data_IF_670167085369
#
_entry.id   IF_670167085369
#
_cell.length_a   1.000
_cell.length_b   1.000
_cell.length_c   1.000
_cell.angle_alpha   90.00
_cell.angle_beta   90.00
_cell.angle_gamma   90.00
#
_symmetry.space_group_name_H-M   'P 1'
#
loop_
_entity.id
_entity.type
_entity.pdbx_description
1 polymer ?
#
# COMPACT_ATOMS: atom_id res chain seq x y z
N UNK A 1 1.18 -25.86 -8.53
CA UNK A 1 0.61 -24.50 -9.09
C UNK A 1 -0.42 -25.27 -10.21
N UNK A 2 -1.66 -25.25 -9.89
CA UNK A 2 -3.01 -25.06 -10.44
C UNK A 2 -3.26 -24.61 -11.55
N UNK A 3 -3.79 -24.59 -12.68
CA UNK A 3 -4.15 -24.12 -13.86
C UNK A 3 -4.99 -23.09 -13.35
N UNK A 4 -6.15 -23.16 -12.48
CA UNK A 4 -6.65 -22.14 -12.10
C UNK A 4 -5.80 -21.07 -11.34
N UNK A 5 -4.75 -21.39 -10.74
CA UNK A 5 -4.00 -20.31 -9.87
C UNK A 5 -3.08 -19.18 -10.94
N UNK A 6 -2.83 -20.35 -12.01
CA UNK A 6 -2.51 -19.60 -12.97
C UNK A 6 -2.96 -18.71 -14.08
N UNK A 7 -4.45 -19.10 -14.30
CA UNK A 7 -5.25 -18.26 -14.71
C UNK A 7 -5.65 -16.76 -13.94
N UNK A 8 -5.67 -16.96 -12.69
CA UNK A 8 -6.00 -15.62 -11.70
C UNK A 8 -5.00 -15.10 -11.49
N UNK A 9 -3.70 -15.43 -11.78
CA UNK A 9 -2.14 -14.19 -11.87
C UNK A 9 -2.40 -13.84 -13.32
N UNK A 10 -2.55 -13.99 -14.50
CA UNK A 10 -2.50 -13.73 -15.22
C UNK A 10 -3.63 -12.71 -15.73
N UNK A 11 -4.90 -13.18 -15.20
CA UNK A 11 -5.96 -11.75 -15.26
C UNK A 11 -5.51 -10.75 -14.35
N UNK A 12 -4.99 -11.18 -12.99
CA UNK A 12 -4.89 -10.51 -12.49
C UNK A 12 -3.94 -9.25 -12.71
N UNK A 13 -2.64 -9.43 -13.25
CA UNK A 13 -1.73 -8.80 -14.24
C UNK A 13 -1.70 -8.39 -15.32
N UNK A 14 -3.00 -8.48 -16.28
CA UNK A 14 -3.37 -8.05 -16.99
C UNK A 14 -4.46 -6.94 -17.07
N UNK A 15 -5.52 -7.51 -16.08
CA UNK A 15 -6.80 -6.68 -15.71
C UNK A 15 -6.29 -5.71 -14.85
N UNK A 16 -5.66 -5.51 -13.79
CA UNK A 16 -5.19 -4.80 -12.76
C UNK A 16 -3.70 -4.55 -13.22
N UNK A 17 -3.53 -3.45 -14.01
CA UNK A 17 -2.37 -2.97 -14.33
C UNK A 17 -1.96 -2.15 -13.54
N UNK A 18 -0.59 -1.78 -13.32
CA UNK A 18 -0.06 -1.01 -12.34
C UNK A 18 -0.83 0.25 -11.61
N UNK A 19 -1.74 1.21 -12.81
CA UNK A 19 -2.68 1.51 -12.03
C UNK A 19 -3.49 0.90 -11.00
N UNK A 20 -4.42 0.01 -10.92
CA UNK A 20 -5.03 -0.90 -10.63
C UNK A 20 -4.05 -1.69 -9.51
N UNK A 21 -2.95 -1.94 -9.43
CA UNK A 21 -2.20 -2.34 -8.42
C UNK A 21 -1.93 -0.96 -7.34
N UNK A 22 -1.99 -0.15 -7.69
CA UNK A 22 -1.74 1.20 -7.37
C UNK A 22 -2.68 1.47 -5.91
N UNK A 23 -4.00 1.81 -6.67
CA UNK A 23 -5.36 1.52 -6.27
C UNK A 23 -5.26 0.67 -5.21
N UNK A 24 -5.13 -0.75 -5.12
CA UNK A 24 -5.13 -2.00 -4.34
C UNK A 24 -4.46 -1.29 -3.24
N UNK A 25 -3.01 -0.89 -3.63
CA UNK A 25 -2.09 -0.41 -2.21
C UNK A 25 -3.05 0.57 -1.32
N UNK A 26 -3.18 1.75 -2.06
CA UNK A 26 -4.21 2.28 -1.13
C UNK A 26 -5.42 1.51 -0.68
N UNK A 27 -6.21 1.15 -1.22
CA UNK A 27 -7.11 0.38 -0.03
C UNK A 27 -6.57 -0.50 1.05
N UNK A 28 -5.28 -1.34 0.93
CA UNK A 28 -4.74 -1.66 1.49
C UNK A 28 -4.32 -0.91 2.73
N UNK A 29 -3.76 -0.03 2.68
CA UNK A 29 -3.45 0.91 3.68
C UNK A 29 -3.90 0.71 5.24
N UNK A 30 -5.45 0.89 5.14
CA UNK A 30 -6.14 0.43 6.30
C UNK A 30 -6.06 -0.66 7.25
N UNK A 31 -5.84 -1.67 6.31
CA UNK A 31 -5.94 -2.94 6.83
C UNK A 31 -4.42 -3.47 7.43
N UNK A 32 -3.26 -2.46 7.11
CA UNK A 32 -1.83 -3.17 7.27
C UNK A 32 -1.45 -2.28 8.45
N UNK A 33 -1.97 -0.61 8.73
CA UNK A 33 -2.04 0.03 9.96
C UNK A 33 -2.69 -0.52 10.65
N UNK A 34 -4.14 -0.46 10.56
CA UNK A 34 -4.80 -0.89 11.29
C UNK A 34 -5.81 0.39 11.56
N UNK A 35 -7.03 -0.34 12.54
CA UNK A 35 -8.10 0.81 12.18
C UNK A 35 -7.99 2.52 13.01
N UNK A 36 -6.96 2.59 14.21
CA UNK A 36 -6.24 3.49 14.78
C UNK A 36 -6.13 4.76 14.15
N UNK A 37 -4.72 4.33 13.22
CA UNK A 37 -3.89 4.88 12.00
C UNK A 37 -5.01 5.15 10.58
N UNK A 38 -5.43 4.39 10.72
CA UNK A 38 -6.29 4.58 9.12
C UNK A 38 -7.55 5.39 9.59
N UNK A 39 -7.91 5.72 10.79
CA UNK A 39 -9.03 6.77 10.79
C UNK A 39 -8.17 8.49 11.02
N UNK A 40 -7.33 8.34 11.70
CA UNK A 40 -6.39 9.68 11.34
C UNK A 40 -5.49 9.83 10.84
N UNK A 41 -5.42 9.01 9.13
CA UNK A 41 -4.89 9.30 8.28
C UNK A 41 -6.05 10.27 7.42
N UNK A 42 -5.36 11.51 7.11
CA UNK A 42 -5.85 12.60 6.29
C UNK A 42 -6.16 12.08 4.80
N UNK A 43 -5.21 11.75 4.26
CA UNK A 43 -4.84 11.25 3.10
C UNK A 43 -3.92 10.38 2.68
N UNK A 44 -4.36 9.19 1.69
CA UNK A 44 -3.27 8.31 1.20
C UNK A 44 -3.75 8.90 -0.37
N UNK A 45 -2.59 8.76 -1.25
CA UNK A 45 -2.55 8.68 -2.44
C UNK A 45 -1.07 7.88 -2.91
N UNK A 46 -1.22 7.58 -4.21
CA UNK A 46 0.11 7.11 -4.70
C UNK A 46 0.85 7.36 -6.18
N UNK A 47 1.40 7.79 -6.50
CA UNK A 47 2.01 8.27 -7.64
C UNK A 47 3.16 7.53 -8.10
N UNK A 48 3.33 6.62 -9.59
CA UNK A 48 4.71 6.18 -9.22
C UNK A 48 5.58 5.39 -8.66
N UNK A 49 4.81 4.79 -7.81
CA UNK A 49 5.22 3.81 -6.89
C UNK A 49 5.05 4.22 -5.66
N UNK A 50 4.69 5.57 -5.31
CA UNK A 50 5.39 6.06 -4.07
C UNK A 50 4.36 6.78 -2.99
N UNK A 51 3.62 5.79 -2.38
CA UNK A 51 2.70 6.05 -1.44
C UNK A 51 2.87 7.86 -0.70
N UNK A 52 2.30 8.78 -0.69
CA UNK A 52 1.99 9.56 0.20
C UNK A 52 0.80 9.49 1.34
N UNK A 53 1.03 9.64 2.36
CA UNK A 53 -0.03 9.74 3.39
C UNK A 53 0.39 10.89 4.43
N UNK A 54 -0.68 11.46 4.71
CA UNK A 54 -0.52 12.67 5.64
C UNK A 54 -1.54 12.30 7.04
N UNK A 55 -0.74 12.80 7.84
CA UNK A 55 -1.34 12.63 8.89
C UNK A 55 -1.62 14.71 9.94
N UNK A 56 -2.70 14.89 10.88
CA UNK A 56 -2.47 15.72 11.07
C UNK A 56 -2.05 15.76 12.74
N UNK A 57 -1.60 14.69 13.26
CA UNK A 57 -0.74 14.34 14.45
C UNK A 57 0.81 14.20 14.38
N UNK A 58 0.97 14.93 14.78
CA UNK A 58 3.04 15.07 14.34
C UNK A 58 3.26 13.24 15.20
N UNK A 59 2.79 13.08 15.96
CA UNK A 59 3.18 11.55 16.79
C UNK A 59 2.93 10.92 16.21
N UNK A 60 1.81 10.23 15.79
CA UNK A 60 1.53 9.54 14.14
C UNK A 60 1.86 9.67 13.32
N UNK A 61 2.65 10.82 13.15
CA UNK A 61 3.57 11.22 11.74
C UNK A 61 4.89 10.63 11.44
N UNK A 62 5.40 10.69 13.01
CA UNK A 62 6.62 10.35 13.63
C UNK A 62 7.14 8.58 13.11
N UNK A 63 5.79 8.42 14.06
CA UNK A 63 5.95 6.67 13.98
C UNK A 63 5.76 5.98 13.03
N UNK A 64 5.05 6.67 12.04
CA UNK A 64 4.75 6.05 10.71
C UNK A 64 6.08 6.17 9.94
N UNK A 65 6.59 6.95 10.03
CA UNK A 65 8.05 7.28 9.65
C UNK A 65 8.85 6.20 9.72
N UNK A 66 9.10 6.09 10.94
CA UNK A 66 9.79 5.16 11.81
C UNK A 66 9.60 4.09 11.11
N UNK A 67 8.45 3.38 10.55
CA UNK A 67 7.60 2.28 10.30
C UNK A 67 7.64 2.17 8.83
N UNK A 68 7.97 2.94 8.38
CA UNK A 68 7.31 2.93 6.78
C UNK A 68 8.24 1.86 5.76
N UNK A 69 9.33 1.40 6.36
CA UNK A 69 10.35 0.26 5.46
C UNK A 69 9.62 -1.14 5.64
N UNK A 70 9.01 -1.46 7.30
CA UNK A 70 7.91 -1.99 7.46
C UNK A 70 6.57 -2.41 6.29
N UNK A 71 5.92 -1.07 6.38
CA UNK A 71 4.77 -0.79 6.08
C UNK A 71 4.78 -1.48 4.49
N UNK A 72 6.23 -0.93 4.27
CA UNK A 72 6.46 -1.01 2.24
C UNK A 72 6.24 -2.36 2.17
N UNK A 73 7.17 -2.77 3.30
CA UNK A 73 7.34 -4.41 2.95
C UNK A 73 6.27 -5.43 3.01
N UNK A 74 5.59 -5.01 4.30
CA UNK A 74 3.87 -5.91 4.39
C UNK A 74 2.44 -5.34 3.11
N UNK A 75 2.72 -3.92 2.62
CA UNK A 75 1.79 -3.92 1.80
C UNK A 75 2.10 -4.84 0.39
N UNK A 76 3.83 -4.70 -0.11
CA UNK A 76 4.17 -5.24 -0.98
C UNK A 76 3.74 -6.91 -1.24
N UNK A 77 4.42 -7.11 -0.01
CA UNK A 77 4.02 -8.61 0.55
C UNK A 77 2.08 -8.74 0.30
N UNK A 78 1.14 -8.24 0.37
CA UNK A 78 -0.07 -8.70 0.44
C UNK A 78 -0.15 -8.41 -1.02
N UNK A 79 0.20 -6.93 -1.96
CA UNK A 79 0.24 -7.28 -3.70
C UNK A 79 1.14 -8.13 -4.39
N UNK A 80 2.17 -8.94 -3.79
CA UNK A 80 2.92 -9.72 -4.60
C UNK A 80 3.86 -9.15 -5.32
N UNK A 81 4.31 -8.18 -5.20
CA UNK A 81 5.36 -7.45 -5.90
C UNK A 81 5.54 -6.11 -5.22
N UNK A 82 6.42 -5.79 -5.76
CA UNK A 82 7.26 -4.52 -6.06
C UNK A 82 6.58 -3.13 -6.35
N UNK A 83 4.71 -2.75 -5.73
CA UNK A 83 4.18 -2.09 -5.79
C UNK A 83 4.39 -0.61 -5.35
N UNK A 84 4.88 -0.66 -4.55
CA UNK A 84 4.98 0.52 -3.33
C UNK A 84 6.58 0.39 -2.95
N UNK A 85 7.25 1.30 -3.82
CA UNK A 85 8.53 1.35 -3.67
C UNK A 85 9.29 2.51 -2.55
N UNK A 86 8.48 3.34 -2.12
CA UNK A 86 8.61 4.40 -0.79
C UNK A 86 7.34 4.87 -0.05
N UNK A 87 7.33 5.08 1.00
CA UNK A 87 6.19 6.04 1.58
C UNK A 87 6.50 7.74 2.18
N UNK A 88 5.88 8.30 1.33
CA UNK A 88 6.16 10.17 1.86
C UNK A 88 5.36 9.84 3.04
N UNK A 89 5.81 10.65 4.21
CA UNK A 89 4.82 10.40 5.34
C UNK A 89 4.83 12.48 5.40
N UNK A 90 3.54 12.81 5.49
CA UNK A 90 3.48 14.21 5.65
C UNK A 90 2.25 15.03 6.59
#
# INVERSE_FOLDING_TARGET
MSVGQLLDEYFRNRQLGPAAMEGRAVELWAEVVGEYVARVTEGVYIRNGVLYVSFSSAAVRAEIFMRRRLLMDQLNARLRGRVVRNIVVR
#
